data_IF_626077258011
#
_entry.id   IF_626077258011
#
_cell.length_a   1.000
_cell.length_b   1.000
_cell.length_c   1.000
_cell.angle_alpha   90.00
_cell.angle_beta   90.00
_cell.angle_gamma   90.00
#
_symmetry.space_group_name_H-M   'P 1'
#
loop_
_entity.id
_entity.type
_entity.pdbx_description
1 polymer ?
#
# COMPACT_ATOMS: atom_id res chain seq x y z
N UNK A 1 -7.10 -5.96 19.26
CA UNK A 1 -6.40 -7.34 18.08
C UNK A 1 -5.08 -6.85 17.69
N UNK A 2 -4.34 -8.15 17.61
CA UNK A 2 -2.96 -7.87 17.48
C UNK A 2 -3.07 -7.93 15.83
N UNK A 3 -1.87 -7.31 15.19
CA UNK A 3 -1.69 -7.50 13.30
C UNK A 3 -1.85 -8.48 13.19
N UNK A 4 -2.49 -8.66 11.27
CA UNK A 4 -2.37 -9.86 10.89
C UNK A 4 -2.36 -9.65 9.73
N UNK A 5 -1.14 -10.82 8.88
CA UNK A 5 -0.45 -10.67 7.36
C UNK A 5 -1.12 -12.08 6.95
N UNK A 6 -1.65 -12.29 5.58
CA UNK A 6 -2.29 -13.10 4.85
C UNK A 6 -1.80 -12.85 3.47
N UNK A 7 -0.54 -13.82 3.04
CA UNK A 7 -0.37 -13.55 1.71
C UNK A 7 -1.04 -13.64 0.94
N UNK A 8 -2.05 -14.43 0.80
CA UNK A 8 -3.13 -14.99 0.03
C UNK A 8 -4.38 -13.65 -0.10
N UNK A 9 -4.44 -13.07 0.78
CA UNK A 9 -5.17 -11.85 0.70
C UNK A 9 -4.48 -10.70 0.00
N UNK A 10 -3.46 -10.63 0.85
CA UNK A 10 -2.28 -9.37 -0.26
C UNK A 10 -2.26 -9.47 -2.07
N UNK A 11 -1.50 -10.95 -1.59
CA UNK A 11 -1.29 -11.38 -2.92
C UNK A 11 -3.04 -10.93 -4.17
N UNK A 12 -3.80 -11.38 -3.21
CA UNK A 12 -5.22 -10.85 -4.05
C UNK A 12 -5.64 -9.35 -4.25
N UNK A 13 -5.23 -7.99 -3.43
CA UNK A 13 -5.15 -7.02 -3.63
C UNK A 13 -4.58 -6.80 -4.73
N UNK A 14 -2.90 -7.29 -4.78
CA UNK A 14 -2.08 -7.19 -5.99
C UNK A 14 -2.93 -7.23 -6.86
N UNK A 15 -2.68 -8.50 -7.27
CA UNK A 15 -4.04 -8.74 -8.60
C UNK A 15 -5.45 -7.59 -9.28
N UNK A 16 -5.84 -7.44 -8.15
CA UNK A 16 -6.91 -7.13 -8.08
C UNK A 16 -6.09 -5.07 -8.61
N UNK A 17 -5.10 -4.90 -7.96
CA UNK A 17 -4.68 -3.32 -8.31
C UNK A 17 -4.17 -3.48 -10.01
N UNK A 18 -3.47 -4.02 -10.06
CA UNK A 18 -2.48 -4.52 -11.60
C UNK A 18 -3.64 -4.71 -12.79
N UNK A 19 -4.58 -5.50 -12.87
CA UNK A 19 -5.87 -5.63 -13.39
C UNK A 19 -6.65 -4.21 -13.61
N UNK A 20 -6.87 -3.23 -12.33
CA UNK A 20 -7.46 -2.02 -12.55
C UNK A 20 -6.67 -1.37 -13.04
N UNK A 21 -5.30 -1.20 -12.52
CA UNK A 21 -4.21 -0.04 -13.53
C UNK A 21 -4.35 0.07 -14.85
N UNK A 22 -4.37 -1.97 -15.33
CA UNK A 22 -4.14 -2.02 -16.74
C UNK A 22 -5.73 -1.55 -17.60
N UNK A 23 -6.47 -1.63 -16.80
CA UNK A 23 -8.04 -1.02 -17.57
C UNK A 23 -7.70 0.57 -17.51
N UNK A 24 -7.27 1.14 -16.76
CA UNK A 24 -7.00 2.21 -16.89
C UNK A 24 -6.21 2.86 -17.70
N UNK A 25 -5.18 2.32 -17.82
CA UNK A 25 -4.09 2.61 -18.95
C UNK A 25 -4.83 2.37 -20.68
N UNK A 26 -4.97 1.30 -20.31
CA UNK A 26 -6.26 1.62 -21.91
C UNK A 26 -7.16 2.51 -21.86
N UNK A 27 -7.93 2.39 -21.16
CA UNK A 27 -8.98 3.86 -20.97
C UNK A 27 -8.34 5.06 -21.37
N UNK A 28 -7.27 5.74 -20.35
CA UNK A 28 -6.34 6.59 -21.05
C UNK A 28 -5.98 6.71 -22.28
N UNK A 29 -5.51 5.69 -22.57
CA UNK A 29 -4.42 5.32 -24.44
C UNK A 29 -5.60 5.97 -25.51
N UNK A 30 -7.04 5.16 -25.33
CA UNK A 30 -7.55 5.63 -26.10
C UNK A 30 -8.44 7.01 -25.89
N UNK A 31 -8.29 7.44 -24.65
CA UNK A 31 -8.94 9.11 -24.77
C UNK A 31 -7.87 9.97 -25.35
N UNK A 32 -6.63 9.12 -25.00
CA UNK A 32 -5.96 10.52 -25.84
C UNK A 32 -5.64 10.32 -26.86
N UNK A 33 -5.32 9.18 -27.76
CA UNK A 33 -6.24 9.10 -29.38
C UNK A 33 -7.26 9.68 -30.09
N UNK A 34 -8.46 9.35 -28.94
CA UNK A 34 -10.13 9.86 -29.36
C UNK A 34 -9.96 11.21 -29.26
N UNK A 35 -9.08 11.73 -28.30
CA UNK A 35 -8.69 13.54 -28.05
C UNK A 35 -7.88 14.05 -29.05
N UNK A 36 -7.11 13.18 -29.69
CA UNK A 36 -6.02 14.02 -30.88
C UNK A 36 -6.45 13.47 -31.83
N UNK A 37 -7.28 12.88 -32.19
CA UNK A 37 -7.91 12.73 -33.43
C UNK A 37 -9.04 13.82 -33.36
N UNK A 38 -9.82 14.02 -32.17
CA UNK A 38 -10.96 14.90 -32.52
C UNK A 38 -10.25 16.45 -32.89
N UNK A 39 -9.13 16.61 -32.27
CA UNK A 39 -8.09 17.93 -31.95
C UNK A 39 -7.71 17.99 -33.24
N UNK A 40 -7.12 17.06 -34.09
CA UNK A 40 -7.14 17.21 -35.75
C UNK A 40 -8.21 17.15 -36.78
N UNK A 41 -8.89 16.90 -36.38
CA UNK A 41 -10.26 16.78 -37.16
C UNK A 41 -10.69 18.35 -36.99
N UNK A 42 -11.26 19.07 -35.74
CA UNK A 42 -11.77 20.60 -35.47
C UNK A 42 -10.72 21.84 -36.00
N UNK A 43 -9.24 21.42 -36.32
CA UNK A 43 -8.68 22.14 -36.82
C UNK A 43 -8.06 22.72 -38.04
N UNK A 44 -9.30 22.13 -38.96
CA UNK A 44 -9.20 22.38 -40.07
C UNK A 44 -9.76 23.77 -40.73
N UNK A 45 -10.06 24.76 -39.83
CA UNK A 45 -10.75 26.12 -39.94
C UNK A 45 -11.43 26.62 -40.77
N UNK A 46 -12.53 24.90 -40.57
CA UNK A 46 -13.85 25.32 -41.47
C UNK A 46 -14.64 25.56 -40.32
N UNK A 47 -14.82 25.17 -39.15
CA UNK A 47 -15.70 25.72 -37.98
C UNK A 47 -15.61 26.81 -37.24
N UNK A 48 -16.73 27.55 -37.36
CA UNK A 48 -16.71 28.72 -36.34
C UNK A 48 -18.37 28.98 -35.49
N UNK A 49 -17.79 29.98 -34.57
CA UNK A 49 -19.62 29.95 -33.82
C UNK A 49 -19.01 29.82 -32.27
N UNK A 50 -20.18 30.12 -31.85
CA UNK A 50 -20.59 30.37 -30.11
C UNK A 50 -20.01 28.63 -29.67
N UNK A 51 -20.94 28.10 -30.16
CA UNK A 51 -21.03 26.52 -29.98
C UNK A 51 -19.64 26.03 -29.87
N UNK A 52 -18.89 25.88 -31.44
CA UNK A 52 -17.97 25.24 -31.40
C UNK A 52 -16.77 26.00 -30.87
N UNK A 53 -16.49 27.33 -30.31
CA UNK A 53 -15.72 27.85 -29.55
C UNK A 53 -15.67 27.64 -28.25
N UNK A 54 -16.71 27.10 -27.82
CA UNK A 54 -17.27 26.47 -26.50
C UNK A 54 -16.59 25.12 -25.95
N UNK A 55 -17.29 23.98 -26.82
CA UNK A 55 -16.80 23.02 -27.23
C UNK A 55 -15.34 22.62 -27.24
N UNK A 56 -14.32 23.36 -28.17
CA UNK A 56 -13.33 23.63 -28.43
C UNK A 56 -12.52 23.87 -26.72
N UNK A 57 -12.93 25.36 -26.34
CA UNK A 57 -12.59 25.98 -24.62
C UNK A 57 -12.91 24.56 -23.69
N UNK A 58 -13.98 23.93 -23.96
CA UNK A 58 -14.31 23.15 -22.73
C UNK A 58 -13.24 21.73 -22.98
N UNK A 59 -13.02 21.51 -23.66
CA UNK A 59 -12.07 19.89 -24.69
C UNK A 59 -10.67 20.65 -24.11
N UNK A 60 -10.12 21.44 -24.49
CA UNK A 60 -8.71 21.93 -24.46
C UNK A 60 -8.30 22.75 -23.11
N UNK A 61 -9.45 22.87 -22.71
CA UNK A 61 -9.02 23.44 -20.56
C UNK A 61 -9.26 22.67 -19.74
N UNK A 62 -10.48 21.62 -20.06
CA UNK A 62 -11.08 20.65 -18.62
C UNK A 62 -10.08 19.42 -19.09
N UNK A 63 -11.17 18.94 -20.69
CA UNK A 63 -10.91 17.53 -20.81
C UNK A 63 -9.39 16.88 -20.88
N UNK A 64 -8.87 17.66 -21.54
CA UNK A 64 -8.07 17.25 -22.10
C UNK A 64 -6.58 17.43 -21.23
N UNK A 65 -6.53 18.27 -19.70
CA UNK A 65 -5.97 18.11 -18.76
C UNK A 65 -6.53 17.13 -17.85
N UNK A 66 -7.84 16.76 -17.59
CA UNK A 66 -8.54 15.96 -16.28
C UNK A 66 -7.43 14.40 -17.19
N UNK A 67 -7.89 14.30 -18.29
CA UNK A 67 -7.31 12.84 -18.55
C UNK A 67 -5.47 12.87 -18.45
N UNK A 68 -4.88 13.71 -18.58
CA UNK A 68 -3.19 14.04 -18.08
C UNK A 68 -3.23 13.63 -16.75
N UNK A 69 -4.48 14.78 -15.90
CA UNK A 69 -4.45 14.06 -14.44
C UNK A 69 -4.46 12.64 -13.95
N UNK A 70 -5.90 12.16 -14.77
CA UNK A 70 -5.90 10.66 -14.29
C UNK A 70 -4.58 10.03 -15.10
N UNK A 71 -4.12 9.63 -16.06
CA UNK A 71 -2.55 9.55 -16.69
C UNK A 71 -1.36 9.54 -15.08
N UNK A 72 -1.34 10.31 -15.05
CA UNK A 72 -0.35 10.87 -13.67
C UNK A 72 -0.82 9.42 -11.98
N UNK A 73 -2.27 10.08 -12.11
CA UNK A 73 -2.89 9.15 -10.81
C UNK A 73 -2.25 7.98 -11.06
N UNK A 74 -2.82 7.56 -12.62
CA UNK A 74 -2.49 6.07 -12.82
C UNK A 74 -0.67 5.26 -12.24
N UNK A 75 0.20 6.25 -13.14
CA UNK A 75 1.70 6.14 -12.72
C UNK A 75 2.16 6.31 -11.17
N UNK A 76 1.14 6.81 -11.06
CA UNK A 76 1.63 7.14 -9.12
C UNK A 76 1.26 5.93 -8.22
N UNK A 77 -0.40 5.51 -8.43
CA UNK A 77 -0.88 4.46 -7.85
C UNK A 77 -0.03 2.58 -8.35
N UNK A 78 0.44 3.14 -10.04
CA UNK A 78 1.95 2.00 -10.53
C UNK A 78 2.84 1.96 -9.38
N UNK A 79 3.45 2.98 -9.03
CA UNK A 79 4.40 2.85 -8.14
C UNK A 79 4.13 2.98 -6.76
N UNK A 80 3.29 3.06 -6.24
CA UNK A 80 2.75 2.41 -5.07
C UNK A 80 2.17 1.22 -4.93
N UNK A 81 1.53 0.19 -5.62
CA UNK A 81 1.78 -0.92 -5.93
C UNK A 81 3.02 -1.67 -6.02
N UNK A 82 4.05 -1.16 -6.65
CA UNK A 82 5.44 -1.52 -6.77
C UNK A 82 5.91 -1.59 -5.45
N UNK A 83 5.96 -0.55 -4.72
CA UNK A 83 6.19 -0.51 -3.05
C UNK A 83 5.87 -1.50 -2.35
N UNK A 84 4.03 -1.49 -2.45
CA UNK A 84 3.77 -2.19 -1.72
C UNK A 84 4.07 -4.25 -2.12
N UNK A 85 4.15 -4.28 -3.44
CA UNK A 85 5.08 -5.98 -3.41
C UNK A 85 6.27 -6.41 -2.85
N UNK A 86 7.38 -5.08 -2.86
CA UNK A 86 8.04 -4.76 -2.29
C UNK A 86 8.37 -5.38 -1.01
N UNK A 87 7.42 -4.74 0.06
CA UNK A 87 6.77 -5.02 1.81
C UNK A 87 6.30 -6.42 1.68
N UNK A 88 5.45 -6.44 0.85
CA UNK A 88 4.87 -8.27 0.52
C UNK A 88 5.59 -9.16 0.82
N UNK A 89 6.67 -8.57 -0.81
CA UNK A 89 7.79 -10.14 -0.63
C UNK A 89 9.14 -10.09 0.63
N UNK A 90 8.86 -8.66 1.29
CA UNK A 90 9.60 -9.19 2.24
C UNK A 90 9.34 -9.43 3.52
N UNK A 91 7.92 -9.91 3.89
CA UNK A 91 6.88 -11.15 4.28
C UNK A 91 7.72 -12.01 4.35
N UNK A 92 7.10 -12.48 3.43
CA UNK A 92 7.39 -13.98 2.93
C UNK A 92 5.97 -14.65 2.47
N UNK A 93 5.98 -15.49 2.58
CA UNK A 93 4.83 -16.45 2.39
C UNK A 93 4.01 -17.46 3.34
N UNK A 94 3.84 -17.00 4.64
CA UNK A 94 3.19 -17.25 5.72
C UNK A 94 2.28 -17.04 6.07
N UNK A 95 1.46 -17.11 6.84
CA UNK A 95 0.07 -16.36 7.40
C UNK A 95 1.37 -15.35 9.03
N UNK A 96 1.32 -14.53 9.02
CA UNK A 96 1.88 -13.99 10.70
C UNK A 96 0.43 -13.31 11.49
N UNK A 97 0.54 -13.75 12.53
CA UNK A 97 -0.34 -13.11 13.55
C UNK A 97 -0.35 -12.86 14.90
N UNK A 98 0.25 -11.61 15.31
CA UNK A 98 0.63 -10.54 15.90
C UNK A 98 0.82 -11.32 17.60
N UNK A 99 -0.51 -12.01 18.12
CA UNK A 99 -1.12 -12.39 18.93
C UNK A 99 -0.34 -13.91 19.26
N UNK A 100 -0.81 -14.98 18.32
CA UNK A 100 -0.38 -16.11 18.44
C UNK A 100 1.72 -15.90 18.30
N UNK A 101 2.32 -15.07 17.43
CA UNK A 101 3.67 -15.12 17.77
C UNK A 101 4.02 -14.60 19.03
N UNK A 102 3.55 -13.61 19.32
CA UNK A 102 3.49 -13.32 20.82
C UNK A 102 3.63 -14.08 21.71
N UNK A 103 2.41 -15.17 21.60
CA UNK A 103 2.33 -15.93 23.01
C UNK A 103 3.37 -17.40 22.60
N UNK A 104 3.53 -17.58 21.26
CA UNK A 104 4.85 -18.55 21.15
C UNK A 104 6.44 -17.95 21.67
N UNK A 105 6.76 -16.54 21.51
CA UNK A 105 7.61 -16.02 21.97
C UNK A 105 7.24 -16.30 23.46
N UNK A 106 6.49 -15.80 24.20
CA UNK A 106 6.39 -16.16 26.01
C UNK A 106 6.31 -17.26 26.17
N UNK A 107 6.44 -18.50 24.84
CA UNK A 107 6.30 -19.97 25.95
C UNK A 107 7.77 -20.45 25.57
N UNK A 108 8.64 -19.75 24.49
CA UNK A 108 9.68 -20.08 24.50
C UNK A 108 10.91 -19.55 25.43
N UNK A 109 10.39 -18.11 25.70
CA UNK A 109 11.18 -17.25 26.78
C UNK A 109 10.94 -18.15 28.09
N UNK A 110 9.87 -18.67 28.51
CA UNK A 110 9.73 -19.61 29.21
C UNK A 110 10.13 -21.10 29.60
N UNK A 111 10.43 -21.44 28.27
CA UNK A 111 11.13 -22.68 28.05
C UNK A 111 12.57 -22.49 28.55
N UNK A 112 13.89 -21.18 27.63
CA UNK A 112 14.64 -20.68 27.90
C UNK A 112 15.10 -20.63 29.88
N UNK A 113 13.91 -20.14 30.07
CA UNK A 113 14.10 -20.05 32.02
C UNK A 113 14.33 -21.18 32.48
N UNK A 114 13.42 -22.36 31.97
CA UNK A 114 13.42 -23.36 32.66
C UNK A 114 15.13 -24.28 32.85
N UNK A 115 15.23 -24.54 31.12
CA UNK A 115 16.65 -24.70 30.92
C UNK A 115 17.52 -23.99 31.79
N UNK A 116 17.85 -22.65 31.55
CA UNK A 116 18.83 -22.18 32.60
C UNK A 116 18.97 -22.72 33.94
N UNK A 117 17.81 -22.85 34.15
CA UNK A 117 17.20 -23.18 36.25
C UNK A 117 17.83 -24.49 35.87
N UNK A 118 17.78 -25.36 35.51
CA UNK A 118 18.11 -26.62 35.42
C UNK A 118 20.15 -26.74 35.10
N UNK A 119 20.22 -26.07 34.38
CA UNK A 119 21.69 -26.04 34.10
C UNK A 119 22.35 -25.22 35.49
N UNK A 120 21.71 -24.71 35.51
CA UNK A 120 22.54 -24.24 36.95
C UNK A 120 22.07 -24.97 37.85
N UNK A 121 20.74 -25.79 38.31
CA UNK A 121 20.84 -26.84 39.45
C UNK A 121 21.51 -28.40 39.33
N UNK A 122 22.06 -28.43 38.38
CA UNK A 122 23.05 -29.33 37.56
C UNK A 122 24.43 -29.19 37.88
N UNK A 123 24.58 -27.86 38.16
CA UNK A 123 25.69 -27.19 38.13
C UNK A 123 26.38 -27.28 39.65
N UNK A 124 25.30 -26.77 40.11
CA UNK A 124 24.83 -26.81 41.93
C UNK A 124 25.51 -28.04 43.03
N UNK A 125 24.55 -28.77 42.16
CA UNK A 125 25.07 -30.71 42.35
C UNK A 125 26.14 -30.96 42.22
N UNK A 126 26.29 -30.70 41.16
CA UNK A 126 27.93 -31.32 40.75
C UNK A 126 29.14 -30.57 41.61
N UNK A 127 28.82 -29.14 42.06
CA UNK A 127 29.95 -28.92 42.93
C UNK A 127 29.91 -28.99 44.25
N UNK A 128 28.60 -29.83 45.18
CA UNK A 128 28.10 -30.00 45.96
C UNK A 128 29.07 -30.90 46.65
N UNK A 129 29.10 -32.30 45.45
CA UNK A 129 29.43 -33.86 45.19
C UNK A 129 30.87 -33.89 44.38
N UNK A 130 31.81 -32.95 44.83
CA UNK A 130 33.20 -33.35 43.71
C UNK A 130 33.80 -34.46 43.65
N UNK A 131 33.63 -35.23 44.75
CA UNK A 131 34.15 -37.13 45.09
C UNK A 131 33.44 -37.70 44.22
N UNK A 132 32.26 -37.67 43.36
CA UNK A 132 31.77 -38.51 42.64
C UNK A 132 31.80 -38.47 41.50
N UNK A 133 32.42 -39.20 40.62
CA UNK A 133 33.40 -39.21 39.70
C UNK A 133 32.03 -39.68 38.57
N UNK A 134 31.08 -40.24 38.68
CA UNK A 134 30.10 -40.84 38.19
C UNK A 134 29.01 -39.79 37.82
N UNK A 135 28.29 -39.50 38.83
CA UNK A 135 27.57 -38.32 38.73
C UNK A 135 27.66 -36.89 38.08
N UNK A 136 29.26 -36.72 38.32
CA UNK A 136 29.52 -35.64 37.89
C UNK A 136 29.43 -36.01 36.08
N UNK A 137 29.89 -37.32 35.44
CA UNK A 137 30.36 -37.39 34.41
C UNK A 137 28.68 -37.29 33.76
N UNK A 138 27.43 -37.59 34.51
CA UNK A 138 26.01 -37.56 34.35
C UNK A 138 25.65 -36.17 33.86
N UNK A 139 25.90 -35.37 34.78
CA UNK A 139 25.82 -33.93 34.85
C UNK A 139 26.76 -33.41 33.50
N UNK A 140 27.73 -33.61 33.13
CA UNK A 140 28.20 -32.91 32.14
C UNK A 140 27.42 -33.83 30.80
N UNK A 141 27.19 -34.54 31.02
CA UNK A 141 26.44 -34.99 29.63
C UNK A 141 25.09 -34.53 29.65
N UNK A 142 24.61 -34.10 30.68
CA UNK A 142 23.13 -33.72 30.77
C UNK A 142 22.64 -32.22 30.24
N UNK A 143 24.25 -31.17 30.75
CA UNK A 143 24.22 -30.20 30.80
C UNK A 143 24.47 -29.90 29.41
N UNK A 144 25.35 -30.69 28.24
CA UNK A 144 25.42 -30.79 26.95
C UNK A 144 24.24 -31.23 26.41
N UNK A 145 23.54 -32.38 26.80
CA UNK A 145 21.75 -32.02 26.01
C UNK A 145 20.81 -30.65 26.53
N UNK A 146 20.99 -30.10 27.80
CA UNK A 146 20.35 -28.80 27.96
C UNK A 146 21.04 -27.68 27.06
N UNK A 147 22.16 -27.43 26.92
CA UNK A 147 22.91 -26.83 26.14
C UNK A 147 22.63 -26.70 24.66
N UNK A 148 22.39 -27.48 24.16
CA UNK A 148 21.99 -27.88 22.84
C UNK A 148 20.85 -27.64 22.50
N UNK A 149 19.31 -27.92 23.39
CA UNK A 149 18.33 -27.69 23.47
C UNK A 149 18.32 -25.91 23.65
N UNK A 150 18.55 -25.66 24.58
CA UNK A 150 19.02 -24.48 25.08
C UNK A 150 18.91 -23.54 23.11
N UNK A 151 20.18 -24.11 22.82
CA UNK A 151 20.36 -23.53 21.59
C UNK A 151 19.56 -23.37 20.42
N UNK A 152 18.82 -24.74 20.40
CA UNK A 152 17.56 -24.69 19.58
C UNK A 152 16.05 -23.10 19.82
N UNK A 153 15.97 -23.32 20.97
CA UNK A 153 15.34 -22.49 21.57
C UNK A 153 15.66 -21.13 21.64
N UNK A 154 16.78 -20.62 21.50
CA UNK A 154 17.25 -19.43 20.98
C UNK A 154 16.74 -19.00 20.09
N UNK A 155 17.66 -19.96 19.05
CA UNK A 155 17.10 -19.95 17.73
C UNK A 155 15.87 -19.84 17.31
N UNK A 156 15.24 -20.28 17.72
CA UNK A 156 13.42 -20.43 17.58
C UNK A 156 13.01 -18.93 17.97
N UNK A 157 13.55 -18.61 19.02
CA UNK A 157 13.65 -17.21 19.43
C UNK A 157 13.39 -16.22 18.95
N UNK A 158 14.84 -16.03 17.94
CA UNK A 158 14.68 -15.01 17.21
C UNK A 158 14.46 -15.33 16.02
N UNK A 159 13.81 -16.46 15.37
CA UNK A 159 13.03 -16.39 14.43
C UNK A 159 11.60 -15.85 15.00
N UNK A 160 11.07 -16.14 15.89
CA UNK A 160 9.53 -15.13 16.47
C UNK A 160 9.42 -14.48 16.37
N UNK A 161 10.96 -13.61 16.59
CA UNK A 161 11.34 -11.84 16.67
C UNK A 161 11.39 -11.37 15.44
N UNK A 162 12.14 -12.09 14.21
CA UNK A 162 12.11 -11.35 13.25
C UNK A 162 10.99 -11.71 12.26
N UNK A 163 10.19 -12.66 12.75
CA UNK A 163 8.11 -12.44 11.98
C UNK A 163 7.40 -11.56 12.65
N UNK A 164 7.84 -11.16 13.82
CA UNK A 164 7.07 -9.98 14.68
C UNK A 164 7.53 -8.61 14.10
N UNK A 165 9.05 -8.57 14.07
CA UNK A 165 9.42 -7.52 13.18
C UNK A 165 9.20 -7.53 11.14
N UNK A 166 9.27 -8.23 10.77
CA UNK A 166 8.58 -8.09 9.61
C UNK A 166 7.00 -7.90 9.32
N UNK A 167 6.26 -8.49 10.10
CA UNK A 167 5.09 -7.97 10.33
C UNK A 167 4.82 -6.32 10.73
N UNK A 168 5.68 -5.93 11.96
CA UNK A 168 5.37 -4.34 11.97
C UNK A 168 5.77 -3.50 10.79
N UNK A 169 6.71 -3.91 10.26
CA UNK A 169 7.31 -3.06 9.06
C UNK A 169 6.90 -3.03 8.28
N UNK A 170 5.86 -4.39 7.62
CA UNK A 170 4.99 -4.77 6.90
C UNK A 170 3.78 -3.28 7.18
N UNK A 171 3.28 -3.39 7.94
CA UNK A 171 2.11 -2.38 8.24
C UNK A 171 2.57 -1.12 8.54
N UNK A 172 3.74 -0.85 9.15
CA UNK A 172 3.68 0.71 9.49
C UNK A 172 4.31 1.21 7.85
N UNK A 173 4.63 0.40 6.94
CA UNK A 173 4.89 0.71 5.68
C UNK A 173 3.66 0.79 4.74
N UNK A 174 2.80 -0.06 4.43
CA UNK A 174 1.87 0.13 3.83
C UNK A 174 0.60 0.58 4.25
N UNK A 175 0.12 0.69 5.72
CA UNK A 175 -0.69 2.08 6.30
C UNK A 175 -1.14 3.56 5.16
N UNK A 176 0.11 3.80 4.85
CA UNK A 176 -0.16 5.17 4.08
C UNK A 176 -0.45 5.50 2.62
N UNK A 177 0.47 3.97 2.05
CA UNK A 177 0.54 3.58 0.69
C UNK A 177 -1.66 4.15 0.53
N UNK A 178 -1.62 3.93 -1.12
CA UNK A 178 -2.76 4.64 -1.46
C UNK A 178 -3.82 5.60 -1.49
N UNK A 179 -2.96 6.23 0.02
CA UNK A 179 -4.07 7.11 -0.08
C UNK A 179 -3.84 8.81 -0.93
N UNK A 180 -2.56 8.70 -1.18
CA UNK A 180 -2.66 9.97 -2.34
C UNK A 180 -3.22 9.86 -3.51
N UNK A 181 -2.87 8.60 -4.13
CA UNK A 181 -3.96 7.96 -5.60
C UNK A 181 -5.47 8.18 -5.34
N UNK A 182 -5.74 7.60 -4.17
CA UNK A 182 -7.81 7.92 -3.96
C UNK A 182 -7.71 8.81 -3.64
N UNK A 183 -7.32 9.80 -3.58
CA UNK A 183 -7.47 11.46 -3.32
C UNK A 183 -7.04 11.94 -4.65
N UNK A 184 -6.29 11.75 -5.60
CA UNK A 184 -6.42 12.18 -6.99
C UNK A 184 -7.51 11.58 -7.42
N UNK A 185 -7.46 10.00 -7.02
CA UNK A 185 -9.01 9.51 -8.45
C UNK A 185 -10.29 10.83 -7.87
N UNK A 186 -10.47 10.82 -6.20
CA UNK A 186 -11.79 11.36 -5.91
C UNK A 186 -11.96 12.77 -6.74
N UNK A 187 -10.57 13.40 -6.97
CA UNK A 187 -10.30 15.09 -6.92
C UNK A 187 -10.90 15.02 -9.12
N UNK A 188 -10.60 13.65 -9.99
CA UNK A 188 -10.57 13.65 -10.68
C UNK A 188 -12.42 13.08 -11.47
N UNK A 189 -12.95 12.19 -10.61
CA UNK A 189 -13.88 11.86 -10.61
C UNK A 189 -14.89 12.82 -10.38
N UNK A 190 -14.64 13.82 -9.82
CA UNK A 190 -15.61 15.11 -9.38
C UNK A 190 -15.64 16.08 -10.60
N UNK A 191 -14.02 16.41 -11.17
CA UNK A 191 -13.78 17.44 -12.21
C UNK A 191 -14.90 16.52 -13.16
N UNK A 192 -15.15 15.09 -13.64
CA UNK A 192 -16.06 14.21 -14.40
C UNK A 192 -17.17 14.50 -14.40
N UNK A 193 -17.38 14.62 -12.80
CA UNK A 193 -18.98 14.78 -12.64
C UNK A 193 -19.46 16.12 -13.09
N UNK A 194 -18.55 17.09 -12.75
CA UNK A 194 -18.91 18.36 -12.86
C UNK A 194 -19.09 18.96 -14.52
N UNK A 195 -18.13 18.49 -14.96
CA UNK A 195 -17.84 17.63 -17.04
C UNK A 195 -19.08 17.14 -17.32
N UNK A 196 -19.84 16.42 -16.91
CA UNK A 196 -20.99 15.87 -17.46
C UNK A 196 -22.50 16.77 -17.35
N UNK A 197 -22.36 17.68 -16.43
CA UNK A 197 -23.06 18.37 -16.15
C UNK A 197 -22.98 20.02 -16.08
N UNK A 198 -22.42 19.81 -16.96
CA UNK A 198 -21.72 21.85 -17.63
C UNK A 198 -22.58 21.96 -18.85
N UNK A 199 -22.89 23.50 -18.65
CA UNK A 199 -23.80 23.64 -19.49
C UNK A 199 -23.25 24.93 -20.42
N UNK A 200 -23.89 25.72 -21.69
CA UNK A 200 -23.40 26.33 -22.41
C UNK A 200 -24.49 27.81 -22.60
N UNK A 201 -23.92 28.81 -22.28
CA UNK A 201 -24.92 30.12 -22.68
C UNK A 201 -24.94 30.33 -24.26
N UNK A 202 -25.79 31.14 -24.71
CA UNK A 202 -26.14 31.81 -25.97
C UNK A 202 -24.65 32.28 -26.57
N UNK A 203 -23.37 32.80 -25.58
CA UNK A 203 -22.31 33.07 -26.08
C UNK A 203 -21.14 31.95 -26.44
N UNK A 204 -21.32 30.71 -25.73
CA UNK A 204 -20.77 29.82 -25.89
C UNK A 204 -19.67 29.91 -24.18
N UNK A 205 -20.08 30.95 -23.41
CA UNK A 205 -19.16 30.45 -22.01
C UNK A 205 -19.94 29.18 -21.39
N UNK A 206 -18.69 28.80 -20.60
CA UNK A 206 -19.55 27.42 -19.65
C UNK A 206 -19.91 28.20 -18.15
N UNK A 207 -21.23 27.49 -18.21
CA UNK A 207 -22.37 27.80 -17.26
C UNK A 207 -22.10 26.25 -16.08
N UNK A 208 -21.28 26.74 -14.86
CA UNK A 208 -21.35 25.91 -13.52
C UNK A 208 -22.76 26.28 -12.88
N UNK A 209 -23.34 24.87 -12.35
CA UNK A 209 -24.20 25.42 -11.40
C UNK A 209 -23.52 25.76 -9.88
N UNK A 210 -24.00 26.79 -9.26
CA UNK A 210 -23.47 27.47 -7.79
C UNK A 210 -22.75 25.87 -7.10
N UNK A 211 -22.99 24.62 -7.19
CA UNK A 211 -23.01 23.38 -6.60
C UNK A 211 -21.45 23.04 -6.95
N UNK A 212 -21.71 23.04 -8.28
CA UNK A 212 -20.25 22.80 -8.91
C UNK A 212 -18.97 23.59 -8.62
N UNK A 213 -19.40 25.25 -8.88
CA UNK A 213 -18.06 26.24 -8.93
C UNK A 213 -17.28 25.89 -7.06
N UNK A 214 -18.61 25.47 -6.26
CA UNK A 214 -17.83 25.30 -4.73
C UNK A 214 -17.48 24.40 -4.62
N UNK A 215 -17.47 22.98 -5.30
CA UNK A 215 -16.89 22.15 -5.09
C UNK A 215 -15.59 22.16 -6.42
N UNK A 216 -15.53 23.25 -7.21
CA UNK A 216 -14.15 23.47 -7.58
C UNK A 216 -13.13 23.76 -6.78
N UNK A 217 -13.56 25.34 -5.93
CA UNK A 217 -12.59 25.81 -4.81
C UNK A 217 -12.13 25.25 -3.93
N UNK A 218 -12.96 24.45 -3.52
CA UNK A 218 -12.82 23.11 -2.28
C UNK A 218 -11.69 22.09 -2.12
N UNK A 219 -11.90 21.90 -3.94
CA UNK A 219 -10.71 20.77 -4.34
C UNK A 219 -9.42 21.34 -4.63
N UNK A 220 -9.48 22.71 -4.28
CA UNK A 220 -8.08 23.19 -4.27
C UNK A 220 -7.33 23.38 -6.15
N UNK A 221 -8.44 23.64 -6.88
CA UNK A 221 -7.91 23.70 -8.13
C UNK A 221 -8.46 25.00 -8.72
N UNK A 222 -7.53 25.92 -8.53
CA UNK A 222 -7.48 27.11 -9.47
C UNK A 222 -8.15 27.60 -11.13
N UNK A 223 -9.44 26.82 -11.52
CA UNK A 223 -9.42 26.55 -13.20
C UNK A 223 -9.94 27.91 -13.38
N UNK A 224 -10.66 28.69 -12.04
CA UNK A 224 -11.60 29.55 -12.75
C UNK A 224 -10.68 31.37 -12.05
N UNK A 225 -9.50 31.60 -13.16
CA UNK A 225 -8.96 32.94 -13.59
C UNK A 225 -8.94 33.44 -15.05
N UNK A 226 -9.45 32.31 -15.72
CA UNK A 226 -9.81 32.93 -17.34
C UNK A 226 -10.87 32.73 -17.89
N UNK A 227 -12.07 32.46 -17.29
CA UNK A 227 -13.54 31.99 -17.86
C UNK A 227 -14.13 33.42 -17.91
N UNK A 228 -13.74 34.63 -17.72
CA UNK A 228 -14.35 35.87 -17.26
C UNK A 228 -13.73 37.05 -17.61
N UNK A 229 -12.89 37.50 -19.06
CA UNK A 229 -12.78 38.43 -19.32
C UNK A 229 -12.80 38.38 -21.15
#
# INVERSE_FOLDING_TARGET
MGLIYNPSESQGLIAALDGNIGTAEVIIDNLNQASQHLTSALDTNALSGAAYTAGKGMFSQLVLPTISKASKAVEKLKTEVQKYKGYDSAVGNEVLDEDKLNMQLQALKAQQSSITSQINSYKQLASAHPENSDLNTSYVHLKGQLSSYMSTVNNDIRKVEKKLEKLREFNDNVGALFKSSANEFKAILSIVSVLGAAQFDELGQLIFNEKNMAFFKASGEEILSKVSD
#
